data_IF_007954303285
#
_entry.id   IF_007954303285
#
_cell.length_a   1.000
_cell.length_b   1.000
_cell.length_c   1.000
_cell.angle_alpha   90.00
_cell.angle_beta   90.00
_cell.angle_gamma   90.00
#
_symmetry.space_group_name_H-M   'P 1'
#
loop_
_entity.id
_entity.type
_entity.pdbx_description
1 polymer ?
#
# COMPACT_ATOMS: atom_id res chain seq x y z
N UNK A 1 -41.62 -19.55 -10.65
CA UNK A 1 -41.70 -20.95 -11.36
C UNK A 1 -41.54 -21.27 -12.55
N UNK A 2 -42.81 -20.80 -12.94
CA UNK A 2 -43.51 -21.03 -14.38
C UNK A 2 -43.61 -20.09 -15.50
N UNK A 3 -42.83 -19.13 -14.98
CA UNK A 3 -42.37 -17.93 -15.58
C UNK A 3 -40.92 -18.97 -16.33
N UNK A 4 -40.65 -19.90 -16.26
CA UNK A 4 -38.66 -20.27 -16.96
C UNK A 4 -39.46 -21.49 -17.89
N UNK A 5 -38.73 -20.68 -19.47
CA UNK A 5 -39.74 -21.26 -20.20
C UNK A 5 -39.12 -23.20 -20.28
N UNK A 6 -37.88 -23.37 -19.69
CA UNK A 6 -37.23 -24.68 -19.17
C UNK A 6 -38.39 -25.87 -18.52
N UNK A 7 -38.49 -25.26 -17.59
CA UNK A 7 -39.71 -25.78 -16.46
C UNK A 7 -41.11 -26.09 -17.27
N UNK A 8 -41.48 -25.20 -17.69
CA UNK A 8 -42.80 -25.22 -18.55
C UNK A 8 -42.68 -26.34 -19.96
N UNK A 9 -41.50 -26.34 -20.42
CA UNK A 9 -41.44 -27.44 -21.16
C UNK A 9 -41.03 -28.74 -20.71
N UNK A 10 -40.30 -28.84 -19.70
CA UNK A 10 -39.93 -30.16 -19.24
C UNK A 10 -41.21 -30.63 -18.20
N UNK A 11 -41.99 -30.25 -17.61
CA UNK A 11 -43.61 -30.38 -17.20
C UNK A 11 -44.43 -30.54 -18.17
N UNK A 12 -44.32 -29.78 -19.62
CA UNK A 12 -45.35 -30.24 -20.08
C UNK A 12 -45.47 -31.51 -20.95
N UNK A 13 -43.76 -31.77 -21.24
CA UNK A 13 -43.23 -33.00 -21.72
C UNK A 13 -43.76 -34.34 -20.97
N UNK A 14 -43.39 -33.88 -19.30
CA UNK A 14 -43.65 -35.43 -18.52
C UNK A 14 -45.39 -35.07 -18.36
N UNK A 15 -46.06 -34.19 -18.30
CA UNK A 15 -47.95 -34.75 -18.50
C UNK A 15 -48.23 -35.33 -19.32
N UNK A 16 -47.35 -34.97 -20.74
CA UNK A 16 -47.97 -35.60 -22.02
C UNK A 16 -47.36 -37.10 -21.94
N UNK A 17 -45.89 -37.61 -21.65
CA UNK A 17 -45.67 -39.26 -20.75
C UNK A 17 -46.41 -39.42 -20.41
N UNK A 18 -47.18 -39.14 -19.04
CA UNK A 18 -48.03 -39.58 -18.22
C UNK A 18 -48.81 -39.90 -18.70
N UNK A 19 -49.87 -38.86 -19.26
CA UNK A 19 -51.09 -39.29 -19.95
C UNK A 19 -50.95 -40.55 -21.06
N UNK A 20 -49.66 -40.85 -22.02
CA UNK A 20 -49.75 -41.59 -22.56
C UNK A 20 -49.65 -43.03 -21.93
N UNK A 21 -48.72 -43.19 -21.23
CA UNK A 21 -48.43 -44.11 -20.11
C UNK A 21 -49.62 -44.33 -19.58
N UNK A 22 -50.21 -43.82 -18.73
CA UNK A 22 -51.52 -44.25 -18.25
C UNK A 22 -52.85 -44.50 -18.79
N UNK A 23 -52.87 -43.96 -20.31
CA UNK A 23 -53.94 -44.51 -21.05
C UNK A 23 -53.98 -45.92 -21.44
N UNK A 24 -52.22 -46.36 -21.82
CA UNK A 24 -51.68 -47.50 -22.50
C UNK A 24 -52.07 -48.63 -21.13
N UNK A 25 -51.89 -48.12 -19.71
CA UNK A 25 -51.90 -49.08 -19.06
C UNK A 25 -53.26 -49.45 -18.78
N UNK A 26 -54.44 -48.44 -19.07
CA UNK A 26 -55.74 -48.86 -19.05
C UNK A 26 -56.44 -50.08 -19.97
N UNK A 27 -55.69 -49.85 -21.34
CA UNK A 27 -56.01 -50.49 -22.47
C UNK A 27 -55.54 -52.17 -22.17
N UNK A 28 -54.65 -52.29 -21.06
CA UNK A 28 -54.24 -53.73 -20.58
C UNK A 28 -54.67 -54.65 -19.81
N UNK A 29 -55.46 -53.31 -18.73
CA UNK A 29 -56.26 -53.63 -17.42
C UNK A 29 -56.13 -52.66 -16.49
N UNK A 30 -57.55 -52.47 -15.91
CA UNK A 30 -58.14 -51.28 -15.41
C UNK A 30 -57.50 -51.02 -14.16
N UNK A 31 -57.08 -52.17 -13.43
CA UNK A 31 -56.36 -52.32 -11.86
C UNK A 31 -54.97 -51.78 -12.73
N UNK A 32 -53.98 -51.95 -13.60
CA UNK A 32 -52.59 -51.56 -13.65
C UNK A 32 -52.78 -49.94 -14.37
N UNK A 33 -53.86 -49.44 -14.77
CA UNK A 33 -54.24 -48.09 -15.10
C UNK A 33 -54.28 -47.09 -14.02
N UNK A 34 -54.88 -47.89 -13.04
CA UNK A 34 -55.34 -47.29 -11.65
C UNK A 34 -53.87 -46.78 -10.91
N UNK A 35 -52.99 -48.19 -10.69
CA UNK A 35 -51.92 -47.98 -10.39
C UNK A 35 -51.00 -47.08 -10.70
N UNK A 36 -50.83 -46.82 -11.87
CA UNK A 36 -50.17 -46.07 -13.34
C UNK A 36 -50.54 -44.44 -12.87
N UNK A 37 -52.05 -44.29 -12.49
CA UNK A 37 -52.41 -43.19 -12.01
C UNK A 37 -51.99 -42.56 -10.60
N UNK A 38 -51.73 -43.59 -9.77
CA UNK A 38 -51.18 -43.09 -8.46
C UNK A 38 -49.93 -43.13 -8.65
N UNK A 39 -49.07 -43.84 -9.48
CA UNK A 39 -47.60 -43.64 -9.17
C UNK A 39 -47.36 -42.43 -10.12
N UNK A 40 -47.71 -41.68 -11.08
CA UNK A 40 -48.10 -40.29 -11.80
C UNK A 40 -48.34 -39.42 -10.98
N UNK A 41 -49.05 -39.34 -10.13
CA UNK A 41 -49.36 -38.54 -9.18
C UNK A 41 -48.70 -38.21 -8.22
N UNK A 42 -48.02 -39.22 -7.58
CA UNK A 42 -46.93 -39.34 -6.53
C UNK A 42 -46.02 -38.83 -7.43
N UNK A 43 -45.13 -39.30 -8.21
CA UNK A 43 -44.22 -38.61 -8.99
C UNK A 43 -43.69 -37.02 -9.40
N UNK A 44 -44.88 -36.93 -9.76
CA UNK A 44 -45.56 -35.38 -9.68
C UNK A 44 -45.34 -34.31 -9.09
N UNK A 45 -46.32 -35.08 -7.62
CA UNK A 45 -45.96 -34.43 -6.85
C UNK A 45 -44.62 -33.96 -6.06
N UNK A 46 -43.74 -34.92 -5.84
CA UNK A 46 -42.05 -35.17 -5.76
C UNK A 46 -41.58 -34.34 -6.60
N UNK A 47 -41.84 -34.22 -8.01
CA UNK A 47 -41.11 -33.47 -8.82
C UNK A 47 -41.42 -31.87 -8.64
N UNK A 48 -42.73 -31.84 -8.63
CA UNK A 48 -42.74 -30.57 -8.03
C UNK A 48 -42.31 -29.57 -6.90
N UNK A 49 -42.33 -30.88 -5.73
CA UNK A 49 -41.99 -30.54 -4.34
C UNK A 49 -40.29 -30.25 -4.24
N UNK A 50 -39.68 -30.50 -5.04
CA UNK A 50 -38.20 -30.90 -4.90
C UNK A 50 -37.67 -29.58 -6.12
N UNK A 51 -38.68 -29.37 -7.28
CA UNK A 51 -38.45 -28.06 -8.65
C UNK A 51 -38.98 -26.75 -7.77
N UNK A 52 -39.82 -26.42 -6.90
CA UNK A 52 -40.17 -26.05 -6.01
C UNK A 52 -38.99 -25.27 -4.90
N UNK A 53 -38.46 -26.52 -4.25
CA UNK A 53 -37.47 -25.84 -3.27
C UNK A 53 -36.31 -25.55 -3.53
N UNK A 54 -36.02 -26.17 -4.91
CA UNK A 54 -34.70 -25.62 -5.68
C UNK A 54 -35.03 -24.07 -5.99
N UNK A 55 -35.96 -23.88 -6.20
CA UNK A 55 -36.50 -22.34 -7.06
C UNK A 55 -36.39 -21.36 -5.63
N UNK A 56 -36.81 -21.49 -4.78
CA UNK A 56 -37.35 -20.79 -3.59
C UNK A 56 -35.42 -20.68 -2.44
N UNK A 57 -34.80 -21.51 -3.14
CA UNK A 57 -33.40 -21.48 -2.67
C UNK A 57 -32.81 -20.79 -3.54
N UNK A 58 -32.65 -20.54 -4.97
CA UNK A 58 -32.41 -19.74 -5.70
C UNK A 58 -32.42 -17.95 -5.49
N UNK A 59 -34.18 -18.49 -5.27
CA UNK A 59 -34.36 -16.62 -4.85
C UNK A 59 -34.06 -16.51 -3.86
N UNK A 60 -33.83 -17.01 -2.95
CA UNK A 60 -33.32 -16.46 -1.57
C UNK A 60 -31.56 -16.02 -1.66
N UNK A 61 -30.71 -16.74 -2.40
CA UNK A 61 -29.45 -16.57 -2.60
C UNK A 61 -29.62 -14.75 -3.42
N UNK A 62 -30.33 -15.05 -4.55
CA UNK A 62 -30.33 -13.59 -5.31
C UNK A 62 -30.91 -12.25 -4.57
N UNK A 63 -32.14 -12.63 -3.29
CA UNK A 63 -32.05 -11.50 -2.56
C UNK A 63 -31.06 -11.53 -1.61
N UNK A 64 -30.17 -11.97 -0.56
CA UNK A 64 -28.89 -12.25 -0.12
C UNK A 64 -27.70 -11.27 -0.86
N UNK A 65 -27.81 -12.02 -2.22
CA UNK A 65 -26.72 -11.38 -2.96
C UNK A 65 -26.94 -9.90 -3.60
N UNK A 66 -28.19 -9.18 -3.43
CA UNK A 66 -28.88 -8.32 -3.47
C UNK A 66 -28.57 -7.11 -2.28
N UNK A 67 -28.69 -7.97 -1.48
CA UNK A 67 -28.77 -7.51 0.02
C UNK A 67 -27.17 -6.86 0.09
N UNK A 68 -25.97 -7.96 0.28
CA UNK A 68 -24.25 -7.27 -0.33
C UNK A 68 -24.05 -6.34 -0.95
N UNK A 69 -24.77 -6.32 -1.70
CA UNK A 69 -24.73 -4.92 -2.97
C UNK A 69 -24.85 -3.88 -2.49
N UNK A 70 -25.89 -3.70 -1.45
CA UNK A 70 -26.11 -2.58 -1.19
C UNK A 70 -26.11 -2.53 0.59
N UNK A 71 -24.78 -2.69 0.75
CA UNK A 71 -23.95 -2.61 2.03
C UNK A 71 -24.19 -2.89 3.84
N UNK A 72 -25.22 -3.95 3.45
CA UNK A 72 -25.60 -4.67 4.39
C UNK A 72 -24.43 -5.86 5.49
N UNK A 73 -23.77 -5.31 6.10
CA UNK A 73 -22.49 -5.97 6.69
C UNK A 73 -22.79 -7.67 7.26
N UNK A 74 -22.89 -8.30 6.21
CA UNK A 74 -23.91 -9.26 6.60
C UNK A 74 -22.65 -10.52 5.69
N UNK A 75 -21.75 -11.12 6.71
CA UNK A 75 -20.99 -12.26 6.00
C UNK A 75 -22.52 -13.68 5.25
N UNK A 76 -21.96 -14.01 4.15
CA UNK A 76 -23.05 -15.46 3.66
C UNK A 76 -22.38 -16.71 4.85
N UNK A 77 -23.17 -16.34 5.69
CA UNK A 77 -22.89 -17.41 6.38
C UNK A 77 -23.46 -18.78 5.69
N UNK A 78 -23.04 -19.59 4.73
CA UNK A 78 -23.02 -20.95 4.39
C UNK A 78 -23.40 -21.83 5.01
N UNK A 79 -24.79 -22.41 5.31
CA UNK A 79 -25.12 -23.31 5.72
C UNK A 79 -24.58 -24.52 4.50
N UNK A 80 -23.46 -25.15 4.83
CA UNK A 80 -23.25 -26.68 3.82
C UNK A 80 -24.19 -27.56 3.61
N UNK A 81 -25.30 -26.88 2.89
CA UNK A 81 -26.06 -28.57 2.05
C UNK A 81 -24.71 -29.29 1.13
N UNK A 82 -24.41 -29.93 0.90
CA UNK A 82 -23.92 -30.75 0.18
C UNK A 82 -24.70 -31.09 -1.45
N UNK A 83 -23.88 -30.23 -2.40
CA UNK A 83 -24.36 -30.34 -4.02
C UNK A 83 -24.10 -29.08 -4.52
N UNK A 84 -24.38 -29.23 -6.18
CA UNK A 84 -24.19 -28.23 -6.79
C UNK A 84 -24.22 -26.76 -6.18
N UNK A 85 -24.83 -26.30 -5.33
CA UNK A 85 -25.65 -24.88 -5.15
C UNK A 85 -24.96 -24.23 -4.06
N UNK A 86 -24.23 -25.67 -3.46
CA UNK A 86 -22.87 -25.27 -2.21
C UNK A 86 -22.04 -25.00 -2.76
N UNK A 87 -21.94 -24.94 -3.84
CA UNK A 87 -19.95 -25.03 -4.46
C UNK A 87 -20.57 -23.43 -5.07
N UNK A 88 -21.81 -23.26 -5.96
CA UNK A 88 -21.77 -22.15 -5.96
C UNK A 88 -22.06 -20.86 -4.79
N UNK A 89 -22.81 -21.27 -3.63
CA UNK A 89 -22.93 -20.47 -2.83
C UNK A 89 -20.98 -20.09 -1.96
N UNK A 90 -20.55 -21.23 -2.17
CA UNK A 90 -18.92 -21.43 -1.61
C UNK A 90 -18.47 -20.38 -2.70
N UNK A 91 -18.58 -19.96 -3.75
CA UNK A 91 -17.84 -18.90 -4.99
C UNK A 91 -18.51 -17.55 -4.56
N UNK A 92 -19.59 -17.55 -4.43
CA UNK A 92 -20.27 -16.29 -4.50
C UNK A 92 -19.95 -15.26 -3.06
N UNK A 93 -19.57 -16.36 -2.02
CA UNK A 93 -18.86 -16.00 -0.76
C UNK A 93 -17.45 -15.50 -1.22
N UNK A 94 -16.94 -16.23 -1.46
CA UNK A 94 -15.26 -15.82 -2.22
C UNK A 94 -15.14 -14.76 -2.48
N UNK A 95 -15.95 -14.74 -3.53
CA UNK A 95 -16.29 -13.43 -4.75
C UNK A 95 -16.51 -11.98 -3.73
N UNK A 96 -17.69 -12.06 -2.70
CA UNK A 96 -18.13 -11.17 -2.15
C UNK A 96 -16.91 -10.90 -1.32
N UNK A 97 -15.79 -11.70 -0.26
CA UNK A 97 -14.96 -11.19 0.43
C UNK A 97 -14.14 -10.29 -0.23
N UNK A 98 -13.59 -11.11 -1.11
CA UNK A 98 -12.55 -10.56 -2.33
C UNK A 98 -12.53 -8.84 -2.43
N UNK A 99 -14.02 -8.63 -3.17
CA UNK A 99 -14.84 -7.61 -3.55
C UNK A 99 -14.44 -6.36 -1.97
N UNK A 100 -14.94 -7.38 -0.89
CA UNK A 100 -14.98 -6.22 -0.01
C UNK A 100 -13.58 -6.23 0.68
N UNK A 101 -12.40 -6.98 0.71
CA UNK A 101 -11.18 -7.04 0.97
C UNK A 101 -10.67 -5.77 0.00
N UNK A 102 -11.06 -5.48 -1.46
CA UNK A 102 -10.19 -4.53 -2.30
C UNK A 102 -11.27 -3.05 -2.27
N UNK A 103 -12.85 -3.07 -1.86
CA UNK A 103 -13.32 -2.11 -1.74
C UNK A 103 -12.73 -1.02 -0.12
N UNK A 104 -11.97 -2.12 0.76
CA UNK A 104 -11.57 -1.29 1.95
C UNK A 104 -10.41 -1.13 1.59
N UNK A 105 -9.45 -1.80 0.68
CA UNK A 105 -7.93 -1.47 0.19
C UNK A 105 -8.44 -0.22 -0.28
N UNK A 106 -9.01 0.03 -1.10
CA UNK A 106 -9.41 1.29 -1.81
C UNK A 106 -10.05 2.43 -1.28
N UNK A 107 -10.65 1.96 -0.13
CA UNK A 107 -11.01 3.11 0.62
C UNK A 107 -10.07 4.13 1.49
N UNK A 108 -9.05 2.55 2.02
CA UNK A 108 -7.62 3.20 2.63
C UNK A 108 -6.61 4.16 2.00
N UNK A 109 -6.55 3.36 0.91
CA UNK A 109 -6.05 3.95 -0.26
C UNK A 109 -6.35 5.92 -0.28
N UNK A 110 -7.51 5.71 -0.94
CA UNK A 110 -8.62 7.08 -0.98
C UNK A 110 -8.40 8.19 0.30
N UNK A 111 -8.19 7.92 1.45
CA UNK A 111 -8.02 8.34 2.51
C UNK A 111 -6.72 8.94 2.94
N UNK A 112 -5.65 7.72 2.79
CA UNK A 112 -4.21 8.03 2.80
C UNK A 112 -3.70 9.55 1.51
N UNK A 113 -4.05 9.12 0.56
CA UNK A 113 -4.36 9.90 -0.52
C UNK A 113 -4.49 11.41 -0.09
N UNK A 114 -6.09 11.37 0.65
CA UNK A 114 -6.64 12.61 1.04
C UNK A 114 -5.75 13.22 2.06
N UNK A 115 -5.17 12.88 2.92
CA UNK A 115 -4.50 13.31 4.49
C UNK A 115 -3.29 13.66 4.03
N UNK A 116 -1.97 12.77 2.91
CA UNK A 116 -1.24 12.98 1.90
C UNK A 116 -1.31 14.69 1.44
N UNK A 117 -2.32 14.71 0.57
CA UNK A 117 -2.87 16.16 -0.48
C UNK A 117 -2.98 17.50 1.05
N UNK A 118 -3.69 17.24 2.15
CA UNK A 118 -3.92 18.07 3.21
C UNK A 118 -2.46 18.53 3.62
N UNK A 119 -1.51 17.10 4.04
CA UNK A 119 -0.60 17.84 4.73
C UNK A 119 0.45 18.77 3.61
N UNK A 120 0.91 18.15 2.18
CA UNK A 120 1.16 19.15 1.14
C UNK A 120 0.63 20.37 1.37
N UNK A 121 -0.46 20.26 1.25
CA UNK A 121 -1.19 21.58 0.84
C UNK A 121 -0.70 22.70 2.65
N UNK A 122 -0.61 22.13 3.83
CA UNK A 122 -0.19 22.72 4.79
C UNK A 122 1.09 22.85 4.86
N UNK A 123 2.28 22.35 4.61
CA UNK A 123 3.83 22.10 4.46
C UNK A 123 3.93 23.41 3.04
N UNK A 124 3.08 23.32 2.05
CA UNK A 124 3.49 24.68 1.00
C UNK A 124 2.87 25.74 1.79
N UNK A 125 1.98 26.14 2.20
CA UNK A 125 1.34 26.95 2.52
C UNK A 125 2.09 28.05 3.62
N UNK A 126 3.03 27.13 4.64
CA UNK A 126 4.20 28.12 5.57
C UNK A 126 4.81 29.00 4.90
N UNK A 127 6.13 27.98 3.94
CA UNK A 127 6.75 28.88 3.35
C UNK A 127 6.44 30.14 2.27
N UNK A 128 5.18 29.65 1.77
CA UNK A 128 4.41 30.89 0.74
C UNK A 128 3.96 31.80 1.85
N UNK A 129 3.39 31.68 2.78
CA UNK A 129 3.25 32.88 4.10
C UNK A 129 4.37 33.32 4.58
N UNK A 130 5.58 33.16 4.52
CA UNK A 130 6.83 33.66 4.77
C UNK A 130 7.84 34.38 3.56
N UNK A 131 7.21 33.74 2.17
CA UNK A 131 7.65 34.66 1.19
C UNK A 131 7.00 36.08 1.07
N UNK A 132 5.69 35.68 1.05
CA UNK A 132 4.77 36.85 0.86
C UNK A 132 5.13 37.82 2.30
N UNK A 133 5.60 37.79 3.22
CA UNK A 133 6.00 38.23 3.89
C UNK A 133 7.41 38.98 4.10
N UNK A 134 8.53 38.38 3.51
CA UNK A 134 9.63 38.92 3.02
C UNK A 134 9.37 40.02 1.79
N UNK A 135 8.51 39.85 0.91
CA UNK A 135 7.88 40.91 0.06
C UNK A 135 7.20 41.77 0.45
N UNK A 136 6.44 41.75 1.12
CA UNK A 136 5.72 42.87 1.92
C UNK A 136 6.68 43.41 2.68
N UNK A 137 7.77 43.66 3.50
CA UNK A 137 9.01 43.90 4.24
C UNK A 137 9.54 44.60 2.95
N UNK A 138 10.32 43.81 1.68
CA UNK A 138 11.18 44.30 1.04
C UNK A 138 11.17 45.82 0.46
N UNK A 139 9.08 45.71 0.35
CA UNK A 139 8.85 47.29 -0.72
C UNK A 139 9.08 47.93 0.19
N UNK A 140 9.03 48.28 1.12
CA UNK A 140 9.49 49.60 2.25
C UNK A 140 10.74 49.61 2.75
N UNK A 141 11.47 48.54 2.52
CA UNK A 141 13.07 48.52 3.24
C UNK A 141 13.81 49.33 2.63
N UNK A 142 14.42 50.71 3.65
CA UNK A 142 15.25 51.48 2.93
C UNK A 142 16.90 50.97 3.04
N UNK A 143 17.22 50.31 3.99
CA UNK A 143 17.94 50.19 4.52
C UNK A 143 18.59 48.72 3.17
N UNK A 144 19.83 49.25 2.14
CA UNK A 144 20.48 47.99 1.06
C UNK A 144 20.74 47.12 2.49
N UNK A 145 21.68 46.85 3.00
CA UNK A 145 22.24 45.88 3.60
C UNK A 145 20.85 44.69 3.89
N UNK A 146 19.97 45.40 4.81
CA UNK A 146 18.94 44.51 5.13
C UNK A 146 18.07 44.29 3.98
N UNK A 147 17.89 44.84 2.69
CA UNK A 147 17.35 44.55 1.73
C UNK A 147 17.72 43.53 1.21
N UNK A 148 19.36 43.24 1.14
CA UNK A 148 20.35 41.96 0.36
C UNK A 148 19.56 41.11 1.79
N UNK A 149 19.59 40.83 2.23
CA UNK A 149 19.39 40.17 3.80
C UNK A 149 17.46 39.06 3.35
N UNK A 150 17.31 40.02 3.07
CA UNK A 150 15.27 39.51 2.45
C UNK A 150 15.65 39.08 1.59
N UNK A 151 16.22 39.59 0.70
CA UNK A 151 16.45 38.68 -0.72
C UNK A 151 16.85 37.05 -0.51
N UNK A 152 17.84 37.39 -0.04
CA UNK A 152 18.28 36.53 0.20
C UNK A 152 17.55 34.97 0.85
N UNK A 153 16.56 35.62 2.05
CA UNK A 153 15.79 34.60 2.44
C UNK A 153 14.49 34.23 1.85
N UNK A 154 14.07 35.45 0.98
CA UNK A 154 13.38 34.95 -0.06
C UNK A 154 13.81 33.56 -0.84
N UNK A 155 14.78 33.84 -1.71
CA UNK A 155 15.65 33.05 -2.55
C UNK A 155 15.86 31.67 -1.68
N UNK A 156 16.05 31.80 -0.58
CA UNK A 156 16.42 30.34 0.17
C UNK A 156 14.79 29.64 0.25
N UNK A 157 13.63 30.27 0.84
CA UNK A 157 12.64 29.84 0.94
C UNK A 157 11.76 29.30 -0.28
N UNK A 158 11.89 30.32 -1.41
CA UNK A 158 11.49 29.66 -2.77
C UNK A 158 12.28 28.08 -3.19
N UNK A 159 13.71 28.26 -3.13
CA UNK A 159 14.37 27.05 -3.50
C UNK A 159 14.09 25.15 -2.33
N UNK A 160 13.77 26.20 -1.27
CA UNK A 160 12.74 25.04 -0.35
C UNK A 160 11.44 24.67 -1.17
N UNK A 161 10.55 25.51 -1.76
CA UNK A 161 9.51 25.29 -2.13
C UNK A 161 9.59 24.42 -3.10
N UNK A 162 10.47 24.89 -3.84
CA UNK A 162 11.24 23.56 -5.48
C UNK A 162 11.36 22.23 -4.87
N UNK A 163 12.20 22.54 -3.97
CA UNK A 163 13.08 20.79 -3.48
C UNK A 163 11.46 20.07 -2.91
N UNK A 164 10.87 20.62 -2.16
CA UNK A 164 9.70 19.93 -1.59
C UNK A 164 8.87 19.38 -2.94
N UNK A 165 8.54 20.42 -3.42
CA UNK A 165 7.66 19.78 -4.86
C UNK A 165 8.47 18.96 -5.73
N UNK A 166 9.53 18.61 -5.49
CA UNK A 166 10.38 17.62 -6.72
C UNK A 166 10.71 16.59 -5.67
N UNK A 167 11.01 16.26 -4.41
CA UNK A 167 11.05 15.33 -3.60
C UNK A 167 9.56 14.75 -3.28
N UNK A 168 8.00 15.40 -3.58
CA UNK A 168 6.73 14.94 -3.67
C UNK A 168 6.38 14.47 -4.65
N UNK A 169 6.82 14.71 -5.68
CA UNK A 169 6.35 14.26 -7.14
C UNK A 169 7.66 13.08 -7.54
N UNK A 170 8.51 12.65 -6.85
CA UNK A 170 9.94 11.80 -6.77
C UNK A 170 9.46 10.62 -6.24
N UNK A 171 8.39 10.98 -4.61
CA UNK A 171 7.62 10.02 -4.29
C UNK A 171 6.66 9.21 -4.52
N UNK A 172 5.86 10.23 -5.19
CA UNK A 172 4.51 10.18 -6.00
C UNK A 172 4.47 9.35 -7.37
N UNK A 173 5.92 9.52 -7.69
CA UNK A 173 6.13 8.78 -9.18
C UNK A 173 6.52 7.35 -8.91
N UNK A 174 7.01 7.58 -7.55
CA UNK A 174 7.55 5.69 -6.90
C UNK A 174 6.54 5.14 -6.99
N UNK A 175 5.72 5.53 -6.11
CA UNK A 175 4.75 4.60 -5.44
C UNK A 175 3.42 4.31 -6.31
N UNK A 176 3.70 4.98 -7.95
CA UNK A 176 2.76 4.58 -8.54
C UNK A 176 3.10 3.63 -9.63
N UNK A 177 4.49 3.31 -9.79
CA UNK A 177 5.23 2.38 -10.13
C UNK A 177 5.40 2.57 -11.63
N UNK A 178 5.14 4.07 -11.95
CA UNK A 178 5.36 4.75 -13.01
C UNK A 178 7.29 4.84 -13.23
N UNK A 179 7.90 4.94 -12.53
CA UNK A 179 9.73 5.04 -12.78
C UNK A 179 9.95 3.30 -12.87
N UNK A 180 10.72 3.31 -13.94
CA UNK A 180 11.32 2.20 -14.20
C UNK A 180 13.11 1.92 -14.11
N UNK A 181 12.94 1.40 -12.49
CA UNK A 181 14.54 1.39 -11.96
C UNK A 181 15.22 0.33 -12.62
N UNK A 182 16.47 0.47 -12.99
CA UNK A 182 17.47 -0.23 -13.22
C UNK A 182 17.89 -1.33 -12.18
N UNK A 183 17.87 -2.60 -12.91
CA UNK A 183 18.79 -3.13 -11.78
C UNK A 183 19.88 -3.88 -12.50
N UNK A 184 21.35 -3.25 -12.14
CA UNK A 184 22.94 -3.33 -11.96
C UNK A 184 22.94 -3.33 -10.97
N UNK A 185 24.26 -4.46 -10.58
CA UNK A 185 25.21 -4.46 -9.77
C UNK A 185 26.44 -2.84 -9.29
N UNK A 186 25.65 -2.51 -8.17
CA UNK A 186 26.26 -1.03 -7.47
C UNK A 186 27.41 -1.56 -6.64
N UNK A 187 28.60 -1.39 -6.77
CA UNK A 187 29.34 -1.38 -5.63
C UNK A 187 29.10 -0.35 -4.03
N UNK A 188 29.04 -1.05 -3.35
CA UNK A 188 28.55 -0.38 -2.05
C UNK A 188 29.74 1.03 -1.70
N UNK A 189 31.01 0.66 -1.90
CA UNK A 189 31.54 1.93 -1.67
C UNK A 189 31.35 2.79 -2.16
N UNK A 190 31.63 3.04 -4.06
CA UNK A 190 31.37 4.16 -5.01
C UNK A 190 29.54 4.89 -4.39
N UNK A 191 28.71 3.47 -4.42
CA UNK A 191 27.09 4.14 -3.56
C UNK A 191 27.66 5.08 -2.16
N UNK A 192 28.24 4.93 -1.54
CA UNK A 192 28.44 5.50 -0.17
C UNK A 192 29.05 6.89 -0.50
N UNK A 193 30.07 6.43 -1.40
CA UNK A 193 30.91 8.00 -1.72
C UNK A 193 30.05 8.83 -2.82
N UNK A 194 29.24 8.57 -3.54
CA UNK A 194 27.95 9.26 -3.88
C UNK A 194 27.33 9.79 -3.37
N UNK A 195 26.52 9.46 -2.59
CA UNK A 195 25.72 9.58 -1.26
C UNK A 195 26.17 11.03 -0.50
N UNK A 196 27.35 10.54 -0.05
CA UNK A 196 28.20 11.25 0.66
C UNK A 196 28.75 12.53 0.19
N UNK A 197 28.99 12.64 -1.13
CA UNK A 197 29.90 13.77 -1.77
C UNK A 197 29.13 15.26 -1.72
N UNK A 198 27.72 15.70 -1.63
CA UNK A 198 27.03 16.76 -1.49
C UNK A 198 27.05 16.81 -0.32
N UNK A 199 27.00 16.30 0.90
CA UNK A 199 27.38 16.26 2.26
C UNK A 199 28.97 16.70 3.12
N UNK A 200 29.69 16.26 2.18
CA UNK A 200 31.11 16.83 2.81
C UNK A 200 31.67 18.07 2.96
N UNK A 201 31.09 19.11 2.64
CA UNK A 201 31.24 20.26 2.80
C UNK A 201 30.59 20.82 4.06
N UNK A 202 29.11 20.90 4.02
CA UNK A 202 28.70 20.59 5.58
C UNK A 202 29.34 19.78 6.98
N UNK A 203 29.83 18.36 6.37
CA UNK A 203 30.56 17.89 7.53
C UNK A 203 31.39 18.21 8.05
N UNK A 204 32.46 18.83 7.02
CA UNK A 204 33.88 19.31 7.15
C UNK A 204 33.48 20.85 8.13
N UNK A 205 32.42 21.51 7.82
CA UNK A 205 31.80 22.63 8.71
C UNK A 205 31.25 22.41 9.90
N UNK A 206 30.84 21.28 10.26
CA UNK A 206 30.69 20.80 11.51
C UNK A 206 31.17 19.91 12.20
N UNK A 207 32.81 19.73 11.64
CA UNK A 207 34.11 18.68 12.16
C UNK A 207 33.20 17.26 12.55
N UNK A 208 32.86 17.09 11.74
CA UNK A 208 31.62 15.37 11.92
C UNK A 208 32.33 14.85 10.81
N UNK A 209 33.07 13.12 11.48
CA UNK A 209 33.84 12.43 10.79
C UNK A 209 33.11 11.33 9.99
N UNK A 210 33.15 11.26 9.40
CA UNK A 210 32.21 9.77 8.32
C UNK A 210 33.21 8.88 7.82
N UNK A 211 33.21 7.65 9.21
CA UNK A 211 34.12 6.26 9.03
C UNK A 211 33.85 5.68 8.14
N UNK A 212 33.65 4.56 7.31
CA UNK A 212 33.24 3.92 6.13
C UNK A 212 34.42 2.42 6.53
N UNK A 213 33.54 1.40 6.75
CA UNK A 213 34.14 -0.37 7.32
C UNK A 213 33.44 -1.11 6.69
N UNK A 214 33.96 -1.16 5.50
CA UNK A 214 33.38 -2.55 4.92
C UNK A 214 34.71 -2.40 3.13
N UNK A 215 34.44 -4.29 2.91
CA UNK A 215 34.76 -4.64 1.88
C UNK A 215 34.03 -3.42 0.67
N UNK A 216 35.51 -3.59 -0.22
CA UNK A 216 35.25 -2.47 -1.37
C UNK A 216 34.47 -3.56 -2.69
N UNK A 217 34.88 -4.82 -2.35
CA UNK A 217 33.79 -5.87 -3.50
C UNK A 217 31.96 -6.18 -2.95
N UNK A 218 32.01 -5.52 -2.04
CA UNK A 218 30.43 -5.31 -2.12
C UNK A 218 29.80 -4.84 -2.41
N UNK A 219 28.72 -5.33 -2.97
CA UNK A 219 27.56 -5.11 -4.19
C UNK A 219 26.09 -5.22 -3.61
N UNK A 220 25.37 -4.04 -4.15
CA UNK A 220 23.82 -4.43 -4.28
C UNK A 220 23.62 -4.38 -5.77
N UNK A 221 21.99 -4.94 -5.99
CA UNK A 221 21.63 -5.31 -7.58
C UNK A 221 20.43 -3.78 -7.21
N UNK A 222 20.45 -2.86 -8.17
CA UNK A 222 19.15 -1.45 -8.25
C UNK A 222 19.93 -0.87 -9.02
N UNK A 223 19.48 0.24 -8.96
CA UNK A 223 19.43 1.55 -9.29
C UNK A 223 20.19 2.80 -9.05
N UNK A 224 21.46 2.96 -9.28
CA UNK A 224 22.59 3.33 -8.13
C UNK A 224 21.72 5.00 -8.11
N UNK A 225 21.39 5.66 -9.43
CA UNK A 225 21.15 6.85 -8.60
C UNK A 225 20.22 7.14 -7.58
N UNK A 226 19.19 6.08 -7.69
CA UNK A 226 17.87 6.30 -6.84
C UNK A 226 18.96 5.78 -5.22
N UNK A 227 19.04 4.79 -4.99
CA UNK A 227 20.16 4.07 -4.24
C UNK A 227 20.48 5.56 -3.31
N UNK A 228 21.95 6.17 -4.21
CA UNK A 228 22.32 6.95 -3.91
C UNK A 228 21.61 7.95 -3.52
N UNK A 229 20.17 8.80 -4.01
CA UNK A 229 19.51 9.59 -3.15
C UNK A 229 19.02 8.82 -1.83
N UNK A 230 18.81 7.88 -1.63
CA UNK A 230 17.99 7.15 -0.52
C UNK A 230 19.30 7.10 0.29
N UNK A 231 20.58 6.98 0.28
CA UNK A 231 21.02 6.74 1.20
C UNK A 231 21.97 8.11 1.73
N UNK A 232 21.57 8.92 0.98
CA UNK A 232 22.24 10.61 1.01
C UNK A 232 20.97 11.02 1.86
N UNK A 233 19.67 10.44 1.92
CA UNK A 233 18.50 11.26 3.12
C UNK A 233 19.01 10.59 4.15
N UNK A 234 19.69 9.55 4.55
CA UNK A 234 19.35 8.71 5.65
C UNK A 234 21.28 9.55 6.28
N UNK A 235 22.06 10.25 5.22
CA UNK A 235 23.48 10.29 5.86
C UNK A 235 23.43 11.53 6.29
N UNK A 236 22.30 12.47 5.79
CA UNK A 236 22.04 13.61 5.73
C UNK A 236 21.29 13.64 7.38
N UNK A 237 19.66 13.08 7.25
CA UNK A 237 19.98 13.33 8.67
C UNK A 237 20.44 12.61 9.92
N UNK A 238 21.23 11.69 9.56
CA UNK A 238 22.32 11.39 10.79
C UNK A 238 23.56 12.90 11.19
N UNK A 239 23.61 13.36 9.79
CA UNK A 239 24.49 14.68 10.04
C UNK A 239 23.91 16.01 10.69
N UNK A 240 22.32 15.91 10.32
CA UNK A 240 21.76 17.27 11.04
C UNK A 240 21.62 16.39 12.55
N UNK A 241 21.42 15.64 13.04
CA UNK A 241 21.25 15.05 14.30
C UNK A 241 22.92 14.90 15.40
N UNK A 242 23.46 14.81 14.64
CA UNK A 242 25.13 14.26 15.18
C UNK A 242 25.78 16.14 15.45
N UNK A 243 26.26 15.52 16.49
CA UNK A 243 26.73 17.09 17.69
C UNK A 243 27.78 17.66 16.93
N UNK A 244 28.24 18.69 16.52
CA UNK A 244 29.67 19.35 15.93
C UNK A 244 31.04 18.36 17.26
N UNK A 245 31.91 17.60 16.17
CA UNK A 245 33.13 17.07 16.23
C UNK A 245 32.89 15.49 16.17
N UNK A 246 31.43 15.33 16.04
CA UNK A 246 31.09 14.03 16.16
C UNK A 246 31.24 12.80 15.14
N UNK A 247 30.28 11.79 14.79
CA UNK A 247 31.13 10.49 13.80
C UNK A 247 29.83 10.16 13.22
N UNK A 248 30.09 9.86 11.94
CA UNK A 248 29.06 8.72 11.67
C UNK A 248 29.92 7.84 10.72
N UNK A 249 29.67 6.27 11.19
CA UNK A 249 30.65 5.42 11.13
C UNK A 249 28.98 4.99 10.01
N UNK A 250 29.85 3.85 8.98
CA UNK A 250 29.22 3.22 7.82
C UNK A 250 30.27 1.90 7.73
N UNK A 251 28.87 0.77 8.05
CA UNK A 251 29.52 -0.84 8.16
C UNK A 251 28.61 -1.31 7.33
N UNK A 252 29.00 -2.48 7.18
CA UNK A 252 28.17 -3.97 5.59
C UNK A 252 28.77 -5.09 6.34
N UNK A 253 27.22 -5.61 6.71
CA UNK A 253 27.77 -7.30 7.02
C UNK A 253 26.83 -7.85 5.38
N UNK A 254 27.90 -8.72 4.87
CA UNK A 254 27.55 -8.94 3.97
C UNK A 254 27.67 -10.94 4.03
N UNK A 255 27.00 -11.31 3.36
CA UNK A 255 26.94 -12.82 3.91
C UNK A 255 25.69 -13.66 2.69
N UNK A 256 25.31 -14.47 2.87
CA UNK A 256 25.14 -15.57 1.59
C UNK A 256 23.52 -15.11 1.60
N UNK A 257 22.42 -15.26 2.45
CA UNK A 257 21.21 -14.83 2.80
C UNK A 257 20.70 -13.08 2.54
N UNK A 258 21.69 -12.49 2.99
CA UNK A 258 21.63 -11.04 2.95
C UNK A 258 23.13 -10.10 2.86
N UNK A 259 22.70 -8.67 2.22
CA UNK A 259 23.37 -7.74 2.51
C UNK A 259 22.96 -6.56 3.16
N UNK A 260 23.39 -6.02 4.36
CA UNK A 260 23.14 -5.22 5.28
C UNK A 260 23.86 -3.86 5.49
N UNK A 261 23.47 -2.70 5.04
CA UNK A 261 24.62 -1.70 5.39
C UNK A 261 23.34 -0.98 6.79
N UNK A 262 24.73 -0.56 7.67
CA UNK A 262 24.44 0.04 8.85
C UNK A 262 25.15 1.04 9.15
N UNK A 263 24.07 2.44 9.20
CA UNK A 263 24.82 3.68 9.56
C UNK A 263 24.27 3.84 11.07
N UNK A 264 25.62 4.11 11.74
CA UNK A 264 25.55 4.58 13.20
C UNK A 264 26.00 5.99 13.71
N UNK A 265 24.97 6.93 14.01
CA UNK A 265 25.11 8.60 14.35
C UNK A 265 25.94 8.53 15.57
N UNK A 266 26.48 9.43 16.37
CA UNK A 266 27.06 9.98 17.56
C UNK A 266 26.06 10.47 18.08
N UNK A 267 25.01 10.88 17.42
CA UNK A 267 23.89 12.11 18.31
C UNK A 267 23.10 11.48 19.23
N UNK A 268 21.71 11.78 19.48
CA UNK A 268 21.16 11.53 21.14
C UNK A 268 20.33 10.54 20.89
N UNK A 269 20.55 9.66 19.43
CA UNK A 269 19.17 9.16 19.03
C UNK A 269 17.82 9.66 18.76
N UNK A 270 17.05 8.87 18.63
CA UNK A 270 15.64 9.08 18.42
C UNK A 270 14.58 8.86 20.22
N UNK A 271 13.51 9.67 20.47
CA UNK A 271 12.68 9.20 21.35
C UNK A 271 11.99 7.70 21.28
N UNK A 272 12.10 6.97 22.07
CA UNK A 272 10.91 5.46 21.62
C UNK A 272 9.73 5.58 20.62
N UNK A 273 8.92 6.43 21.28
CA UNK A 273 7.38 6.72 20.77
C UNK A 273 7.86 7.57 19.60
N UNK A 274 8.70 8.16 18.90
CA UNK A 274 8.95 8.40 17.39
C UNK A 274 9.65 7.59 16.47
N UNK A 275 10.07 6.34 16.98
CA UNK A 275 10.69 5.26 15.89
C UNK A 275 9.76 4.43 14.99
N UNK A 276 8.68 4.32 15.71
CA UNK A 276 7.46 4.07 14.49
C UNK A 276 6.97 4.65 13.85
N UNK A 277 7.35 5.99 13.73
CA UNK A 277 6.93 7.69 13.16
C UNK A 277 8.17 8.35 12.35
N UNK A 278 9.42 7.16 11.88
CA UNK A 278 10.53 8.27 11.32
C UNK A 278 10.06 8.06 10.18
N UNK A 279 9.35 7.20 9.49
CA UNK A 279 9.29 7.07 8.16
C UNK A 279 8.05 7.36 7.30
N UNK A 280 7.15 8.02 8.36
CA UNK A 280 6.03 8.44 7.81
C UNK A 280 6.58 9.95 7.07
N UNK A 281 5.38 10.24 5.99
CA UNK A 281 5.46 11.60 5.28
C UNK A 281 5.43 12.45 6.45
N UNK A 282 6.21 13.76 6.19
CA UNK A 282 5.98 15.23 7.26
C UNK A 282 6.22 14.79 8.70
N UNK A 283 6.00 14.13 8.68
CA UNK A 283 6.71 13.20 10.48
C UNK A 283 7.67 13.89 11.15
N UNK A 284 7.75 14.73 11.64
CA UNK A 284 9.27 15.63 12.77
C UNK A 284 9.03 15.11 13.80
N UNK A 285 10.12 14.77 14.38
CA UNK A 285 10.44 14.79 15.96
C UNK A 285 10.34 16.06 16.91
N UNK A 286 10.49 16.19 18.01
CA UNK A 286 9.84 17.22 19.19
C UNK A 286 11.54 18.17 18.93
N UNK A 287 12.27 17.69 18.14
CA UNK A 287 13.23 18.53 17.79
C UNK A 287 13.26 19.96 16.62
N UNK A 288 14.40 21.09 16.85
CA UNK A 288 13.54 22.26 16.08
C UNK A 288 14.68 21.76 14.76
N UNK A 289 14.72 20.69 14.15
CA UNK A 289 15.23 20.31 12.78
C UNK A 289 14.98 20.87 11.68
N UNK A 290 15.82 21.51 10.47
CA UNK A 290 15.64 21.96 9.47
C UNK A 290 14.72 21.35 8.39
N UNK A 291 14.34 20.48 8.63
CA UNK A 291 14.18 18.87 7.12
C UNK A 291 12.52 19.35 7.70
N UNK A 292 11.62 18.92 6.37
CA UNK A 292 10.17 18.63 5.66
C UNK A 292 9.88 17.74 6.29
N UNK A 293 10.35 16.46 7.01
CA UNK A 293 9.83 15.09 7.27
C UNK A 293 9.26 14.34 6.19
N UNK A 294 10.39 14.65 5.12
CA UNK A 294 10.27 13.85 3.76
C UNK A 294 11.54 13.14 3.36
N UNK A 295 12.52 12.91 3.92
CA UNK A 295 14.00 12.61 3.31
C UNK A 295 13.66 11.07 3.68
N UNK A 296 13.50 10.59 5.26
CA UNK A 296 13.78 9.13 5.22
C UNK A 296 12.46 8.63 5.17
N UNK A 297 10.96 9.69 4.46
CA UNK A 297 10.34 8.37 3.70
C UNK A 297 10.43 8.18 1.99
N UNK A 298 11.26 9.07 1.57
CA UNK A 298 11.50 9.32 -0.04
C UNK A 298 12.48 7.82 0.01
N UNK A 299 13.52 8.16 1.16
CA UNK A 299 14.65 6.65 1.29
C UNK A 299 14.25 5.62 1.68
N UNK A 300 12.73 5.33 2.64
CA UNK A 300 12.09 3.84 2.57
C UNK A 300 11.10 3.88 1.26
N UNK A 301 10.50 4.35 0.38
CA UNK A 301 9.75 4.52 -0.25
C UNK A 301 10.96 3.82 -1.72
N UNK A 302 12.05 4.44 -2.03
CA UNK A 302 12.92 3.81 -3.14
C UNK A 302 13.69 2.40 -2.93
N UNK A 303 13.98 2.51 -1.43
CA UNK A 303 14.35 1.00 -0.61
C UNK A 303 13.28 -0.26 -1.00
N UNK A 304 12.81 0.30 -0.60
CA UNK A 304 11.40 -0.74 -0.73
C UNK A 304 10.94 -0.99 -2.38
N UNK A 305 10.92 0.04 -3.12
CA UNK A 305 11.06 -0.26 -4.58
C UNK A 305 11.79 -1.06 -5.16
N UNK A 306 13.19 -1.06 -4.44
CA UNK A 306 14.55 -1.98 -5.08
C UNK A 306 14.20 -3.48 -4.48
N UNK A 307 13.29 -3.72 -3.63
CA UNK A 307 13.10 -5.23 -3.28
C UNK A 307 14.39 -5.01 -1.75
N UNK A 308 14.45 -4.23 -1.08
CA UNK A 308 15.24 -3.64 0.16
C UNK A 308 13.99 -3.22 1.65
N UNK A 309 14.68 -3.32 2.60
CA UNK A 309 14.03 -2.76 3.80
C UNK A 309 15.01 -1.78 4.53
N UNK A 310 14.23 -0.58 5.13
CA UNK A 310 14.92 0.32 6.19
C UNK A 310 14.23 0.04 7.41
N UNK A 311 15.33 0.06 8.14
CA UNK A 311 14.78 0.03 9.73
C UNK A 311 15.58 1.12 10.43
N UNK A 312 15.31 1.67 11.51
CA UNK A 312 15.85 2.78 12.60
C UNK A 312 16.01 2.22 14.05
N UNK A 313 16.40 2.53 14.91
CA UNK A 313 16.76 2.42 16.47
C UNK A 313 17.87 2.85 16.77
N UNK A 314 17.42 3.23 18.08
CA UNK A 314 19.11 3.67 18.55
C UNK A 314 19.88 2.57 19.11
N UNK A 315 21.26 3.25 19.07
CA UNK A 315 21.96 2.34 19.63
C UNK A 315 22.23 2.19 21.27
N UNK A 316 23.18 1.40 21.90
CA UNK A 316 22.97 0.68 23.31
C UNK A 316 23.83 2.12 24.08
N UNK A 317 24.95 2.58 23.36
CA UNK A 317 25.45 3.57 23.68
C UNK A 317 25.83 4.88 23.76
N UNK A 318 24.01 5.14 22.60
CA UNK A 318 24.02 6.27 22.28
C UNK A 318 23.98 6.63 20.97
N UNK A 319 23.01 7.35 20.05
CA UNK A 319 22.99 7.44 18.77
C UNK A 319 21.87 6.74 17.91
N UNK A 320 21.65 7.36 17.28
CA UNK A 320 21.15 6.89 15.77
C UNK A 320 21.17 5.82 15.24
N UNK A 321 20.23 4.65 14.47
CA UNK A 321 21.14 3.50 13.59
C UNK A 321 20.01 3.35 12.84
N UNK A 322 21.03 3.31 11.80
CA UNK A 322 19.28 2.76 10.12
C UNK A 322 20.47 1.97 9.45
N UNK A 323 19.68 0.56 9.40
CA UNK A 323 19.91 -0.65 8.84
C UNK A 323 18.98 -0.77 7.68
N UNK A 324 20.06 -0.35 6.46
CA UNK A 324 19.50 -0.54 4.94
C UNK A 324 20.00 -2.33 4.68
N UNK A 325 18.78 -2.96 4.36
CA UNK A 325 19.09 -4.40 4.26
C UNK A 325 18.51 -4.92 2.65
N UNK A 326 18.90 -5.89 2.09
CA UNK A 326 18.47 -6.04 0.81
C UNK A 326 18.99 -7.69 0.89
N UNK A 327 17.77 -8.54 0.42
CA UNK A 327 18.00 -9.97 0.16
C UNK A 327 18.78 -10.83 -0.75
N UNK A 328 19.48 -11.74 -1.00
CA UNK A 328 20.34 -12.16 -2.17
C UNK A 328 19.55 -13.50 -3.10
#
# INVERSE_FOLDING_TARGET
MLRNKEVRQCAAAFCAATVIFVALAFCVAPLAGLLALGFAVAAGGLFWRFTAARYRRLAALAEELDRILHEEDRLLVADAEEGELAILQSQLAKMTTRLREQNDALRREKIYLADSLADIAHQLRTPLTSVNLVFTLLKDEPDPARRRALLREGTALLGQMDWLLTTLLKISRLDAGVIELKREPVPLAALVDTAAEPLRIPLELHDIALDVRFSPDTAWQGDKLWLAEALRNILKNCMEHTPDGGCIAVECDDNPLFTALTIHDSGPGFDESELPHLFDRFYRGQGDGAGYGIGLALAQSIIARQGGTVTAKNAPEGGAVFVVRFEK
#
